data_IF_453538271804
#
_entry.id   IF_453538271804
#
_cell.length_a   1.000
_cell.length_b   1.000
_cell.length_c   1.000
_cell.angle_alpha   90.00
_cell.angle_beta   90.00
_cell.angle_gamma   90.00
#
_symmetry.space_group_name_H-M   'P 1'
#
loop_
_entity.id
_entity.type
_entity.pdbx_description
1 polymer ?
#
# COMPACT_ATOMS: atom_id res chain seq x y z
N UNK A 1 19.39 -12.49 -84.09
CA UNK A 1 18.02 -11.91 -83.79
C UNK A 1 18.46 -11.41 -82.28
N UNK A 2 17.95 -9.83 -82.41
CA UNK A 2 18.23 -8.63 -81.21
C UNK A 2 17.20 -7.48 -80.83
N UNK A 3 16.72 -7.74 -79.67
CA UNK A 3 16.04 -7.06 -79.29
C UNK A 3 15.99 -6.51 -77.55
N UNK A 4 17.07 -5.56 -77.16
CA UNK A 4 16.76 -4.18 -76.61
C UNK A 4 16.15 -5.09 -75.29
N UNK A 5 17.33 -4.57 -73.61
CA UNK A 5 16.47 -4.62 -72.21
C UNK A 5 15.87 -3.07 -72.32
N UNK A 6 14.93 -2.88 -70.81
CA UNK A 6 14.79 -2.38 -70.19
C UNK A 6 14.55 -2.97 -68.86
N UNK A 7 14.92 -2.86 -67.72
CA UNK A 7 15.10 -1.02 -67.13
C UNK A 7 14.02 -1.42 -65.88
N UNK A 8 14.45 -1.57 -64.77
CA UNK A 8 13.91 -0.61 -63.35
C UNK A 8 14.48 -1.30 -62.08
N UNK A 9 15.64 -0.83 -61.81
CA UNK A 9 15.95 -0.67 -60.51
C UNK A 9 15.35 -0.15 -59.55
N UNK A 10 14.70 -0.68 -58.84
CA UNK A 10 13.72 -0.44 -57.75
C UNK A 10 14.98 -0.48 -56.14
N UNK A 11 15.78 0.37 -55.86
CA UNK A 11 17.03 1.19 -55.05
C UNK A 11 16.00 1.82 -53.89
N UNK A 12 14.81 1.04 -52.99
CA UNK A 12 14.56 0.97 -51.99
C UNK A 12 15.99 1.41 -50.76
N UNK A 13 15.90 2.77 -50.64
CA UNK A 13 16.62 3.48 -48.97
C UNK A 13 15.66 2.48 -48.07
N UNK A 14 16.24 1.77 -47.50
CA UNK A 14 15.76 1.64 -46.40
C UNK A 14 16.45 2.33 -45.38
N UNK A 15 16.64 3.11 -44.81
CA UNK A 15 17.00 4.33 -44.01
C UNK A 15 16.80 3.45 -42.48
N UNK A 16 17.80 3.33 -41.52
CA UNK A 16 17.32 2.62 -40.27
C UNK A 16 16.33 3.81 -39.68
N UNK A 17 15.45 3.23 -39.63
CA UNK A 17 14.23 3.73 -38.61
C UNK A 17 15.27 3.47 -37.02
N UNK A 18 15.62 4.72 -36.53
CA UNK A 18 16.18 4.80 -35.26
C UNK A 18 14.70 4.63 -34.74
N UNK A 19 14.21 3.78 -34.22
CA UNK A 19 13.54 3.75 -32.93
C UNK A 19 14.12 4.39 -31.63
N UNK A 20 13.69 5.21 -31.35
CA UNK A 20 14.59 6.30 -30.13
C UNK A 20 13.89 5.28 -29.08
N UNK A 21 15.22 4.66 -28.94
CA UNK A 21 15.53 4.32 -27.28
C UNK A 21 14.34 3.90 -26.10
N UNK A 22 13.47 3.57 -25.86
CA UNK A 22 12.91 4.02 -24.77
C UNK A 22 13.63 4.01 -23.45
N UNK A 23 13.89 5.39 -22.79
CA UNK A 23 14.83 5.25 -21.87
C UNK A 23 14.28 4.96 -20.50
N UNK A 24 14.70 3.45 -20.31
CA UNK A 24 14.44 2.86 -19.01
C UNK A 24 14.21 3.11 -17.87
N UNK A 25 14.65 4.63 -17.52
CA UNK A 25 15.01 5.76 -16.52
C UNK A 25 13.71 5.33 -15.92
N UNK A 26 12.12 6.23 -16.18
CA UNK A 26 10.89 6.16 -15.35
C UNK A 26 10.53 5.23 -15.12
N UNK A 27 10.39 3.67 -16.04
CA UNK A 27 10.21 2.21 -15.76
C UNK A 27 11.12 1.63 -14.37
N UNK A 28 12.26 1.87 -14.58
CA UNK A 28 13.19 2.01 -13.19
C UNK A 28 12.97 2.55 -11.80
N UNK A 29 12.58 3.60 -11.96
CA UNK A 29 11.76 4.58 -10.93
C UNK A 29 10.74 3.79 -10.57
N UNK A 30 9.91 3.75 -11.25
CA UNK A 30 8.37 2.52 -10.97
C UNK A 30 8.66 1.59 -10.19
N UNK A 31 9.93 1.28 -10.58
CA UNK A 31 10.06 -0.56 -10.16
C UNK A 31 10.71 -0.62 -8.78
N UNK A 32 11.93 0.50 -8.74
CA UNK A 32 11.93 1.21 -7.06
C UNK A 32 10.79 1.37 -6.28
N UNK A 33 9.76 2.49 -6.87
CA UNK A 33 8.71 3.05 -6.08
C UNK A 33 8.34 1.37 -5.10
N UNK A 34 7.62 0.86 -6.44
CA UNK A 34 7.22 -0.86 -5.94
C UNK A 34 7.81 -1.42 -5.02
N UNK A 35 8.77 -1.60 -5.35
CA UNK A 35 9.57 -2.70 -4.17
C UNK A 35 9.43 -1.84 -2.58
N UNK A 36 9.94 -0.53 -2.78
CA UNK A 36 9.81 -0.26 -1.29
C UNK A 36 8.18 -0.17 -1.19
N UNK A 37 7.23 -0.10 -1.54
CA UNK A 37 5.95 -0.28 -1.11
C UNK A 37 5.56 -2.05 -0.31
N UNK A 38 6.71 -2.25 -1.19
CA UNK A 38 6.33 -3.89 -0.57
C UNK A 38 7.27 -4.39 0.39
N UNK A 39 7.86 -3.18 1.08
CA UNK A 39 8.71 -3.37 2.27
C UNK A 39 9.98 -4.31 1.39
N UNK A 40 10.65 -4.38 0.37
CA UNK A 40 11.55 -5.19 -0.44
C UNK A 40 12.59 -4.24 -0.88
N UNK A 41 13.56 -3.66 -0.20
CA UNK A 41 14.35 -2.25 0.27
C UNK A 41 15.91 -2.70 -0.68
N UNK A 42 16.13 -4.29 -0.99
CA UNK A 42 17.08 -4.70 -1.53
C UNK A 42 17.08 -4.35 -3.16
N UNK A 43 15.44 -4.89 -3.57
CA UNK A 43 15.03 -4.61 -4.54
C UNK A 43 15.33 -3.54 -5.50
N UNK A 44 14.63 -2.90 -4.49
CA UNK A 44 14.34 -1.49 -5.06
C UNK A 44 15.52 -0.62 -4.83
N UNK A 45 16.96 -0.87 -4.09
CA UNK A 45 18.05 -0.03 -4.42
C UNK A 45 18.72 -1.06 -5.52
N UNK A 46 18.35 -1.66 -6.16
CA UNK A 46 19.07 -2.78 -7.28
C UNK A 46 18.57 -1.78 -8.21
N UNK A 47 17.43 -1.40 -8.44
CA UNK A 47 16.55 -0.72 -9.48
C UNK A 47 17.23 0.90 -9.89
N UNK A 48 17.40 1.54 -8.38
CA UNK A 48 18.11 3.09 -8.14
C UNK A 48 19.33 2.57 -8.62
N UNK A 49 20.06 1.93 -7.97
CA UNK A 49 21.35 1.66 -8.89
C UNK A 49 21.12 1.68 -10.34
N UNK A 50 20.84 1.05 -10.97
CA UNK A 50 20.85 0.76 -12.37
C UNK A 50 20.16 2.05 -13.15
N UNK A 51 19.02 2.55 -12.11
CA UNK A 51 18.25 3.57 -13.00
C UNK A 51 20.25 4.78 -13.09
N UNK A 52 20.46 5.41 -11.74
CA UNK A 52 21.51 6.17 -11.53
C UNK A 52 22.78 6.17 -12.85
N UNK A 53 23.06 4.65 -13.05
CA UNK A 53 24.15 4.35 -14.02
C UNK A 53 23.50 4.27 -15.25
N UNK A 54 22.36 4.38 -15.87
CA UNK A 54 21.83 4.13 -17.13
C UNK A 54 21.64 5.78 -17.29
N UNK A 55 20.86 6.71 -16.37
CA UNK A 55 21.34 8.53 -16.63
C UNK A 55 21.92 9.44 -16.22
N UNK A 56 23.06 8.85 -16.82
CA UNK A 56 24.61 9.97 -15.73
C UNK A 56 24.16 11.53 -16.29
N UNK A 57 24.24 12.29 -15.07
CA UNK A 57 23.94 13.73 -15.29
C UNK A 57 22.65 14.26 -14.05
N UNK A 58 22.80 15.38 -14.34
CA UNK A 58 21.65 15.99 -13.69
C UNK A 58 19.92 15.55 -14.25
N UNK A 59 19.34 15.06 -13.78
CA UNK A 59 17.65 14.57 -14.46
C UNK A 59 16.60 14.78 -12.87
N UNK A 60 15.57 15.56 -13.20
CA UNK A 60 14.97 14.81 -12.46
C UNK A 60 14.78 13.19 -11.79
N UNK A 61 14.46 12.23 -12.70
CA UNK A 61 14.31 11.26 -12.27
C UNK A 61 15.53 10.52 -10.89
N UNK A 62 16.90 11.46 -11.42
CA UNK A 62 17.76 10.71 -10.78
C UNK A 62 17.62 11.62 -9.13
N UNK A 63 17.10 12.91 -9.37
CA UNK A 63 16.85 13.47 -8.16
C UNK A 63 16.06 12.46 -7.30
N UNK A 64 14.60 11.82 -7.70
CA UNK A 64 13.77 11.27 -6.95
C UNK A 64 14.14 9.94 -6.77
N UNK A 65 15.22 9.12 -7.25
CA UNK A 65 15.95 8.14 -7.43
C UNK A 65 16.77 7.95 -6.09
N UNK A 66 17.67 9.12 -6.31
CA UNK A 66 18.27 9.54 -4.59
C UNK A 66 17.68 9.69 -3.44
N UNK A 67 16.41 10.18 -3.86
CA UNK A 67 15.35 10.60 -2.25
C UNK A 67 14.96 9.22 -2.24
N UNK A 68 14.61 8.28 -3.06
CA UNK A 68 14.12 6.72 -2.51
C UNK A 68 15.31 6.11 -2.20
N UNK A 69 16.38 6.16 -2.59
CA UNK A 69 17.46 5.62 -2.08
C UNK A 69 17.91 6.01 -0.71
N UNK A 70 18.17 7.37 -0.59
CA UNK A 70 18.04 7.58 1.01
C UNK A 70 17.01 7.35 1.75
N UNK A 71 15.41 7.12 1.75
CA UNK A 71 14.95 6.84 2.65
C UNK A 71 14.75 5.05 2.55
N UNK A 72 15.67 4.22 1.92
CA UNK A 72 15.65 3.31 1.57
C UNK A 72 16.60 2.83 2.72
N UNK A 73 17.71 3.96 2.67
CA UNK A 73 18.69 3.50 3.49
C UNK A 73 18.26 3.82 4.93
N UNK A 74 17.54 5.02 5.40
CA UNK A 74 16.73 5.15 6.69
C UNK A 74 16.37 4.07 7.42
N UNK A 75 15.07 3.14 6.16
CA UNK A 75 14.68 2.16 6.74
C UNK A 75 15.62 0.80 7.06
N UNK A 76 16.41 0.35 6.58
CA UNK A 76 17.21 -0.56 6.75
C UNK A 76 18.76 0.09 7.81
N UNK A 77 18.01 1.13 8.86
CA UNK A 77 19.31 1.59 9.72
C UNK A 77 20.77 1.80 9.51
N UNK A 78 20.84 2.70 7.97
CA UNK A 78 21.77 2.64 7.66
C UNK A 78 22.02 4.33 7.33
N UNK A 79 22.21 5.46 8.76
CA UNK A 79 21.96 6.45 8.69
C UNK A 79 23.51 7.26 8.20
N UNK A 80 24.46 6.23 8.53
CA UNK A 80 25.61 7.37 7.54
C UNK A 80 25.02 7.58 5.99
N UNK A 81 24.99 6.24 5.54
CA UNK A 81 24.83 6.44 4.37
C UNK A 81 23.60 6.80 3.45
N UNK A 82 22.96 7.42 4.61
CA UNK A 82 21.93 8.12 3.94
C UNK A 82 21.84 9.73 4.37
N UNK A 83 22.45 9.82 5.44
CA UNK A 83 23.05 11.04 5.09
C UNK A 83 23.64 11.51 4.11
N UNK A 84 24.80 10.84 3.58
CA UNK A 84 25.66 11.02 2.44
C UNK A 84 24.58 11.07 1.41
N UNK A 85 23.96 10.32 0.95
CA UNK A 85 23.04 10.28 -0.13
C UNK A 85 22.16 11.60 -0.21
N UNK A 86 21.71 11.71 1.27
CA UNK A 86 21.34 13.33 1.16
C UNK A 86 21.92 14.58 1.21
N UNK A 87 23.25 14.62 1.41
CA UNK A 87 24.46 15.78 0.61
C UNK A 87 24.71 15.32 -0.53
N UNK A 88 24.38 15.01 -1.26
CA UNK A 88 24.88 14.39 -2.56
C UNK A 88 23.46 14.69 -3.36
N UNK A 89 22.24 14.33 -2.78
CA UNK A 89 20.75 15.23 -3.62
C UNK A 89 20.75 16.67 -3.45
N UNK A 90 21.17 16.99 -1.94
CA UNK A 90 21.62 18.63 -1.54
C UNK A 90 22.59 19.71 -3.05
N UNK A 91 23.41 18.73 -2.84
CA UNK A 91 24.52 19.32 -3.89
C UNK A 91 24.41 19.40 -5.61
N UNK A 92 23.20 18.27 -5.91
CA UNK A 92 22.98 18.06 -7.27
C UNK A 92 21.91 18.32 -7.17
N UNK A 93 21.19 18.88 -6.09
CA UNK A 93 19.45 19.47 -6.87
C UNK A 93 18.93 20.50 -5.73
N UNK A 94 19.74 21.51 -5.58
CA UNK A 94 19.05 22.34 -4.04
C UNK A 94 17.60 22.49 -4.67
N UNK A 95 16.96 22.30 -3.65
CA UNK A 95 15.63 23.34 -3.30
C UNK A 95 14.66 21.94 -3.55
N UNK A 96 15.15 20.41 -4.54
CA UNK A 96 14.10 19.60 -4.70
C UNK A 96 13.51 19.07 -3.74
N UNK A 97 11.76 18.68 -3.92
CA UNK A 97 11.05 18.32 -2.66
C UNK A 97 11.54 17.12 -1.82
N UNK A 98 12.42 16.39 -2.46
CA UNK A 98 12.74 15.11 -1.77
C UNK A 98 13.83 15.10 -0.77
N UNK A 99 14.65 16.30 -0.24
CA UNK A 99 15.32 16.99 0.72
C UNK A 99 14.86 16.96 2.03
N UNK A 100 13.26 17.58 1.74
CA UNK A 100 12.16 17.58 2.90
C UNK A 100 11.91 16.45 3.79
N UNK A 101 11.38 15.45 2.30
CA UNK A 101 11.07 13.96 2.98
C UNK A 101 11.84 13.14 3.33
N UNK A 102 13.50 13.49 3.27
CA UNK A 102 14.32 12.29 3.95
C UNK A 102 14.87 13.15 5.17
N UNK A 103 14.53 14.15 5.24
CA UNK A 103 15.10 14.94 6.48
C UNK A 103 14.09 14.87 7.32
N UNK A 104 12.80 15.04 6.89
CA UNK A 104 11.36 14.82 7.92
C UNK A 104 11.82 13.21 8.38
N UNK A 105 12.03 12.32 7.14
CA UNK A 105 12.26 11.08 7.84
C UNK A 105 13.43 10.35 8.76
N UNK A 106 14.35 11.34 8.54
CA UNK A 106 15.49 11.23 9.16
C UNK A 106 15.38 11.64 10.60
N UNK A 107 14.67 12.72 10.81
CA UNK A 107 13.98 13.18 11.90
C UNK A 107 13.29 12.65 13.21
N UNK A 108 12.33 11.58 12.16
CA UNK A 108 11.52 10.93 12.70
C UNK A 108 11.74 9.64 12.97
N UNK A 109 12.45 8.80 12.52
CA UNK A 109 13.39 7.56 12.67
C UNK A 109 14.79 7.79 13.98
N UNK A 110 15.34 8.47 13.38
CA UNK A 110 16.44 8.74 14.46
C UNK A 110 16.13 9.81 15.94
N UNK A 111 16.12 11.02 15.84
CA UNK A 111 16.22 11.91 17.42
C UNK A 111 14.28 11.55 17.87
N UNK A 112 13.63 11.39 16.65
CA UNK A 112 11.93 11.12 17.18
C UNK A 112 11.75 9.22 17.77
N UNK A 113 12.52 8.49 17.35
CA UNK A 113 12.48 7.42 17.43
C UNK A 113 11.87 7.16 19.07
N UNK A 114 12.41 7.49 20.46
CA UNK A 114 11.84 7.22 21.55
C UNK A 114 10.60 7.89 21.64
N UNK A 115 9.95 8.95 20.79
CA UNK A 115 8.43 9.06 21.33
C UNK A 115 7.56 8.53 19.70
N UNK A 116 8.24 8.57 19.15
CA UNK A 116 7.32 7.16 18.19
C UNK A 116 6.98 6.12 18.92
N UNK A 117 8.29 5.35 19.52
CA UNK A 117 7.66 4.38 20.37
C UNK A 117 6.34 4.37 21.67
N UNK A 118 7.33 5.55 21.98
CA UNK A 118 5.92 5.90 22.85
C UNK A 118 4.30 6.00 22.17
N UNK A 119 4.54 6.76 21.32
CA UNK A 119 3.11 6.87 20.71
C UNK A 119 2.53 5.73 20.18
N UNK A 120 3.38 4.66 19.78
CA UNK A 120 2.94 3.19 19.63
C UNK A 120 2.06 2.49 21.07
N UNK A 121 3.35 2.52 21.99
CA UNK A 121 2.59 2.06 23.26
C UNK A 121 1.63 2.61 23.82
N UNK A 122 0.76 4.11 23.43
CA UNK A 122 0.05 4.29 24.19
C UNK A 122 -1.12 4.28 23.09
N UNK A 123 -1.29 3.93 21.82
CA UNK A 123 -2.07 3.37 21.32
C UNK A 123 -2.18 2.04 21.47
N UNK A 124 -1.44 1.12 21.43
CA UNK A 124 -1.45 -0.39 22.05
C UNK A 124 -2.18 -0.35 23.27
N UNK A 125 -2.09 0.49 24.58
CA UNK A 125 -3.23 0.06 25.68
C UNK A 125 -4.31 1.07 25.37
N UNK A 126 -4.85 1.47 24.13
CA UNK A 126 -6.01 2.51 23.75
C UNK A 126 -5.87 3.89 24.13
N UNK A 127 -5.07 4.60 24.60
CA UNK A 127 -5.09 5.85 24.99
C UNK A 127 -4.78 7.06 23.60
N UNK A 128 -5.89 7.01 22.94
CA UNK A 128 -5.78 7.05 21.24
C UNK A 128 -5.48 8.30 20.99
N UNK A 129 -6.40 9.41 22.51
CA UNK A 129 -5.92 10.99 22.28
C UNK A 129 -4.43 11.24 22.50
N UNK A 130 -4.23 10.70 23.50
CA UNK A 130 -2.87 10.58 23.50
C UNK A 130 -1.72 10.18 22.88
N UNK A 131 -2.05 8.88 22.63
CA UNK A 131 -1.51 8.21 21.20
C UNK A 131 -1.34 9.47 19.94
N UNK A 132 -2.40 10.02 19.67
CA UNK A 132 -2.44 11.23 18.34
C UNK A 132 -1.72 12.22 18.53
N UNK A 133 -1.64 12.59 19.85
CA UNK A 133 -0.81 13.72 20.18
C UNK A 133 0.49 13.75 20.07
N UNK A 134 1.12 12.25 20.58
CA UNK A 134 2.53 11.97 20.37
C UNK A 134 2.76 11.91 19.22
N UNK A 135 2.20 11.31 17.98
CA UNK A 135 2.52 11.18 16.72
C UNK A 135 2.62 12.54 16.18
N UNK A 136 1.45 13.62 16.27
CA UNK A 136 1.64 14.81 15.81
C UNK A 136 3.13 15.31 16.35
N UNK A 137 2.88 15.60 17.50
CA UNK A 137 4.50 16.12 18.23
C UNK A 137 5.50 15.51 17.46
N UNK A 138 6.05 14.19 16.70
CA UNK A 138 6.58 13.32 15.90
C UNK A 138 7.40 13.83 14.87
N UNK A 139 5.55 14.06 14.52
CA UNK A 139 5.71 14.17 12.87
C UNK A 139 5.62 16.10 12.95
N UNK A 140 5.27 16.42 13.63
CA UNK A 140 5.10 18.00 13.32
C UNK A 140 4.47 18.50 12.31
N UNK A 141 3.02 17.49 12.90
CA UNK A 141 1.55 17.74 12.20
C UNK A 141 1.51 16.79 11.20
N UNK A 142 2.25 16.82 9.99
CA UNK A 142 2.37 15.99 8.68
C UNK A 142 2.89 14.53 9.05
N UNK A 143 2.17 13.28 9.02
CA UNK A 143 2.77 12.07 8.70
C UNK A 143 3.98 12.17 7.43
N UNK A 144 5.09 11.20 7.73
CA UNK A 144 5.81 10.87 6.46
C UNK A 144 5.17 9.56 5.61
N UNK A 145 5.10 9.65 4.63
CA UNK A 145 4.87 9.16 3.28
C UNK A 145 5.22 7.76 3.70
N UNK A 146 4.12 6.89 3.31
CA UNK A 146 4.59 5.52 3.24
C UNK A 146 4.07 4.79 4.45
N UNK A 147 4.21 3.60 5.14
CA UNK A 147 3.69 2.89 5.87
C UNK A 147 3.33 3.81 7.14
N UNK A 148 4.34 4.79 8.05
CA UNK A 148 4.26 6.12 8.84
C UNK A 148 2.60 6.49 8.37
N UNK A 149 2.15 6.95 7.45
CA UNK A 149 1.13 7.78 6.66
C UNK A 149 -0.23 6.85 7.12
N UNK A 150 0.32 5.53 6.65
CA UNK A 150 -1.24 4.01 7.37
C UNK A 150 -1.41 4.14 8.45
N UNK A 151 -0.17 3.69 9.33
CA UNK A 151 -0.41 3.65 10.54
C UNK A 151 -0.99 4.77 11.26
N UNK A 152 -0.68 6.45 10.52
CA UNK A 152 -1.25 7.71 11.62
C UNK A 152 -2.71 8.23 10.64
N UNK A 153 -2.88 7.57 10.14
CA UNK A 153 -4.63 7.25 9.26
C UNK A 153 -4.82 6.37 10.33
N UNK A 154 -5.26 5.08 10.65
CA UNK A 154 -5.49 4.07 11.33
C UNK A 154 -5.87 4.77 13.28
N UNK A 155 -4.67 5.86 13.76
CA UNK A 155 -4.76 6.32 14.85
C UNK A 155 -5.91 7.73 14.82
N UNK A 156 -6.09 8.30 13.76
CA UNK A 156 -6.44 9.53 13.43
C UNK A 156 -8.16 8.69 13.12
N UNK A 157 -8.34 7.61 12.68
CA UNK A 157 -9.95 7.38 12.73
C UNK A 157 -10.63 6.65 14.12
N UNK A 158 -9.49 6.76 14.77
CA UNK A 158 -10.14 6.16 16.45
C UNK A 158 -10.25 6.89 17.08
N UNK A 159 -9.68 8.53 16.79
CA UNK A 159 -10.47 9.84 17.29
C UNK A 159 -11.97 10.14 16.97
N UNK A 160 -12.36 11.02 18.15
CA UNK A 160 -13.41 11.53 17.79
C UNK A 160 -13.29 12.55 16.16
N UNK A 161 -14.32 11.97 15.39
CA UNK A 161 -15.09 12.86 14.08
C UNK A 161 -13.54 12.96 13.31
N UNK A 162 -12.84 11.67 13.59
CA UNK A 162 -10.80 11.19 12.83
C UNK A 162 -11.84 10.46 12.00
N UNK A 163 -12.74 9.48 11.43
CA UNK A 163 -12.61 8.64 10.79
C UNK A 163 -12.88 8.95 9.03
N UNK A 164 -13.75 10.29 8.89
CA UNK A 164 -13.83 10.53 7.68
C UNK A 164 -12.61 11.20 6.70
N UNK A 165 -11.92 12.06 7.83
CA UNK A 165 -10.80 12.30 7.26
C UNK A 165 -9.80 11.17 7.04
N UNK A 166 -9.24 9.93 7.82
CA UNK A 166 -8.70 8.91 7.93
C UNK A 166 -8.87 7.91 6.52
N UNK A 167 -10.07 8.15 6.33
CA UNK A 167 -10.67 7.61 5.02
C UNK A 167 -10.35 8.55 4.03
N UNK A 168 -10.81 9.34 3.94
CA UNK A 168 -10.23 10.50 2.73
C UNK A 168 -9.07 9.94 2.18
N UNK A 169 -7.77 10.28 3.15
CA UNK A 169 -6.76 10.20 3.19
C UNK A 169 -6.01 8.85 2.71
N UNK A 170 -6.86 7.78 3.40
CA UNK A 170 -6.14 6.22 3.04
C UNK A 170 -7.09 5.69 1.18
N UNK A 171 -8.00 6.29 0.99
CA UNK A 171 -8.59 6.13 -0.61
C UNK A 171 -7.59 7.02 -1.30
N UNK A 172 -7.08 8.11 -1.11
CA UNK A 172 -6.13 9.10 -1.78
C UNK A 172 -5.09 8.47 -2.26
N UNK A 173 -4.60 7.90 -0.89
CA UNK A 173 -3.25 6.75 -1.04
C UNK A 173 -3.61 5.42 -1.76
N UNK A 174 -4.63 5.06 -2.05
CA UNK A 174 -5.05 3.63 -2.54
C UNK A 174 -5.43 3.94 -4.05
N UNK A 175 -5.72 5.04 -4.71
CA UNK A 175 -6.19 5.45 -5.94
C UNK A 175 -4.61 6.00 -6.41
N UNK A 176 -3.60 6.43 -6.28
CA UNK A 176 -2.68 6.70 -6.15
C UNK A 176 -1.50 5.80 -6.64
N UNK A 177 -1.92 4.60 -5.47
CA UNK A 177 -0.77 3.14 -5.33
C UNK A 177 -2.13 2.45 -5.54
N UNK A 178 -2.88 1.70 -6.52
CA UNK A 178 -3.06 0.50 -6.51
C UNK A 178 -2.65 -0.92 -6.52
N UNK A 179 -1.69 -0.87 -6.30
CA UNK A 179 -0.43 -1.98 -5.96
C UNK A 179 0.10 -2.38 -4.68
N UNK A 180 -0.51 -1.39 -3.81
CA UNK A 180 0.12 -1.09 -2.55
C UNK A 180 -1.00 -2.22 -1.21
N UNK A 181 -1.00 -3.29 -1.44
CA UNK A 181 -1.95 -3.71 -0.75
C UNK A 181 -1.55 -3.68 0.87
N UNK A 182 -1.05 -2.83 1.45
CA UNK A 182 -0.78 -2.46 2.80
C UNK A 182 -1.90 -1.26 2.73
N UNK A 183 -1.81 -0.64 1.86
CA UNK A 183 -2.69 0.74 1.79
C UNK A 183 -3.95 0.45 1.93
N UNK A 184 -4.27 -0.61 0.78
CA UNK A 184 -5.26 -1.23 0.55
C UNK A 184 -6.47 -1.70 1.85
N UNK A 185 -5.11 -2.94 2.44
CA UNK A 185 -5.53 -3.12 3.47
C UNK A 185 -6.02 -2.70 4.97
N UNK A 186 -5.53 -1.42 4.93
CA UNK A 186 -5.56 -0.35 6.32
C UNK A 186 -6.88 0.84 5.95
N UNK A 187 -7.36 0.63 4.66
CA UNK A 187 -8.57 1.37 3.87
C UNK A 187 -9.39 0.02 4.68
N UNK A 188 -9.17 -1.35 4.20
CA UNK A 188 -10.47 -1.96 4.39
C UNK A 188 -10.60 -2.50 6.15
N UNK A 189 -9.59 -1.93 7.27
CA UNK A 189 -9.15 -2.10 8.24
C UNK A 189 -10.29 -0.72 9.21
N UNK A 190 -9.87 0.02 8.13
CA UNK A 190 -10.66 0.92 8.73
C UNK A 190 -12.22 1.14 8.74
N UNK A 191 -13.12 0.43 7.73
CA UNK A 191 -14.17 0.60 7.72
C UNK A 191 -15.06 -0.97 8.61
N UNK A 192 -13.80 -2.19 8.86
CA UNK A 192 -14.22 -2.65 10.10
C UNK A 192 -14.44 -2.23 11.31
N UNK A 193 -13.82 -0.86 11.71
CA UNK A 193 -14.10 0.06 13.19
C UNK A 193 -15.67 0.16 12.72
N UNK A 194 -16.35 0.29 12.26
CA UNK A 194 -17.75 0.52 12.45
C UNK A 194 -18.60 -0.52 11.81
N UNK A 195 -18.90 -1.31 12.12
CA UNK A 195 -19.77 -2.43 11.79
C UNK A 195 -21.20 -1.97 11.66
N UNK A 196 -22.00 -2.37 10.55
CA UNK A 196 -21.51 -3.41 9.42
C UNK A 196 -20.76 -3.16 8.23
N UNK A 197 -19.89 -3.71 8.16
CA UNK A 197 -18.58 -3.47 6.76
C UNK A 197 -18.97 -3.69 5.35
N UNK A 198 -19.30 -2.70 4.49
CA UNK A 198 -19.97 -2.83 3.44
C UNK A 198 -19.31 -3.89 2.58
N UNK A 199 -19.91 -4.93 1.54
CA UNK A 199 -19.69 -5.65 0.95
C UNK A 199 -18.40 -5.78 0.10
N UNK A 200 -18.12 -4.78 -0.49
CA UNK A 200 -16.66 -4.04 -1.08
C UNK A 200 -15.69 -4.37 -0.42
N UNK A 201 -16.12 -3.79 1.06
CA UNK A 201 -14.32 -4.57 1.92
C UNK A 201 -14.07 -5.89 2.50
N UNK A 202 -15.09 -6.65 2.02
CA UNK A 202 -15.65 -8.33 1.86
C UNK A 202 -15.06 -8.65 1.05
N UNK A 203 -15.08 -8.61 -0.40
CA UNK A 203 -14.39 -8.78 -1.62
C UNK A 203 -13.20 -8.05 -1.42
N UNK A 204 -12.89 -7.13 -0.87
CA UNK A 204 -11.33 -6.29 -1.09
C UNK A 204 -10.02 -7.52 -0.06
N UNK A 205 -10.66 -7.71 1.15
CA UNK A 205 -10.11 -8.87 1.90
C UNK A 205 -9.80 -10.39 0.87
N UNK A 206 -11.11 -10.24 0.36
CA UNK A 206 -10.83 -11.74 -0.39
C UNK A 206 -9.71 -11.81 -1.71
N UNK A 207 -9.72 -10.38 -2.51
CA UNK A 207 -9.01 -10.19 -3.27
C UNK A 207 -7.10 -10.02 -2.91
N UNK A 208 -6.99 -9.64 -1.32
CA UNK A 208 -6.31 -8.95 -1.00
C UNK A 208 -5.39 -10.67 -0.45
N UNK A 209 -6.47 -11.68 -0.34
CA UNK A 209 -5.62 -12.64 0.45
C UNK A 209 -5.36 -13.88 -0.56
N UNK A 210 -5.18 -13.39 -2.03
CA UNK A 210 -4.36 -13.88 -2.59
C UNK A 210 -3.04 -13.95 -2.85
N UNK A 211 -2.58 -12.75 -2.44
CA UNK A 211 -1.20 -12.02 -2.71
C UNK A 211 -0.37 -12.53 -1.59
N UNK A 212 0.81 -12.78 -1.63
CA UNK A 212 1.93 -13.24 -0.54
C UNK A 212 2.21 -12.04 0.26
N UNK A 213 2.49 -10.78 -0.11
CA UNK A 213 2.65 -9.82 0.80
C UNK A 213 1.59 -9.46 1.88
N UNK A 214 0.21 -9.69 1.06
CA UNK A 214 -0.81 -9.45 2.29
C UNK A 214 -1.64 -10.27 2.69
N UNK A 215 -1.63 -12.20 2.29
CA UNK A 215 -1.99 -12.98 2.80
C UNK A 215 -2.72 -13.52 3.93
N UNK A 216 -1.41 -13.15 4.74
CA UNK A 216 -1.81 -13.61 6.38
C UNK A 216 -2.74 -12.58 7.21
N UNK A 217 -2.49 -11.27 6.98
CA UNK A 217 -3.07 -9.87 7.51
C UNK A 217 -4.49 -10.08 6.91
N UNK A 218 -4.44 -9.93 5.75
CA UNK A 218 -6.03 -10.04 5.03
C UNK A 218 -6.65 -11.03 5.22
N UNK A 219 -6.55 -12.73 5.58
CA UNK A 219 -6.93 -13.62 5.88
C UNK A 219 -7.72 -13.04 7.56
N UNK A 220 -7.06 -12.72 8.27
CA UNK A 220 -7.08 -12.60 9.58
C UNK A 220 -7.90 -11.16 9.54
N UNK A 221 -8.04 -10.64 9.05
CA UNK A 221 -9.39 -9.40 8.87
C UNK A 221 -10.82 -9.65 8.28
N UNK A 222 -10.62 -10.25 7.37
CA UNK A 222 -11.58 -11.00 6.66
C UNK A 222 -12.61 -12.24 7.83
N UNK A 223 -11.34 -13.00 8.46
CA UNK A 223 -12.15 -13.77 9.63
C UNK A 223 -12.76 -12.94 10.35
N UNK A 224 -12.09 -11.66 10.72
CA UNK A 224 -12.61 -10.65 12.06
C UNK A 224 -14.29 -10.14 10.93
N UNK A 225 -14.12 -9.71 10.22
CA UNK A 225 -15.48 -9.74 9.28
C UNK A 225 -16.42 -10.53 9.33
N UNK A 226 -16.10 -11.92 9.06
CA UNK A 226 -17.36 -12.66 8.93
C UNK A 226 -17.72 -12.78 10.64
N UNK A 227 -17.09 -12.72 11.85
CA UNK A 227 -17.75 -13.07 12.76
C UNK A 227 -18.35 -11.55 13.50
N UNK A 228 -18.11 -10.78 12.95
CA UNK A 228 -18.51 -9.18 13.58
C UNK A 228 -20.29 -8.95 13.11
N UNK A 229 -20.78 -9.64 12.29
CA UNK A 229 -22.49 -9.36 12.06
C UNK A 229 -23.06 -10.54 12.49
N UNK A 230 -24.11 -10.17 13.20
CA UNK A 230 -25.44 -10.78 13.99
C UNK A 230 -26.57 -11.71 13.02
N UNK A 231 -26.45 -10.87 11.91
CA UNK A 231 -27.32 -11.54 10.75
C UNK A 231 -26.39 -12.32 10.04
N UNK A 232 -25.29 -12.15 9.92
CA UNK A 232 -24.19 -12.66 9.53
C UNK A 232 -24.17 -12.53 7.93
N UNK A 233 -23.20 -13.06 7.37
CA UNK A 233 -22.69 -12.79 5.48
C UNK A 233 -23.41 -14.08 4.75
N UNK A 234 -23.90 -13.98 3.73
CA UNK A 234 -24.41 -15.26 2.79
C UNK A 234 -23.17 -16.41 2.88
N UNK A 235 -24.05 -17.95 3.13
CA UNK A 235 -23.51 -19.04 3.15
C UNK A 235 -21.86 -19.25 2.25
N UNK A 236 -21.92 -18.54 0.84
CA UNK A 236 -21.21 -18.50 0.18
C UNK A 236 -19.69 -18.03 0.69
N UNK A 237 -19.83 -16.81 1.26
CA UNK A 237 -18.68 -15.74 2.17
C UNK A 237 -18.17 -16.42 2.96
N UNK A 238 -18.47 -17.33 3.69
CA UNK A 238 -18.23 -18.58 4.72
C UNK A 238 -17.45 -19.14 4.01
N UNK A 239 -18.26 -20.37 3.31
CA UNK A 239 -17.31 -21.44 2.41
C UNK A 239 -16.20 -20.60 1.59
N UNK A 240 -15.86 -19.26 1.03
CA UNK A 240 -14.90 -18.85 0.46
C UNK A 240 -13.71 -18.75 1.26
N UNK A 241 -13.95 -18.50 2.28
CA UNK A 241 -12.85 -18.18 3.19
C UNK A 241 -12.23 -19.19 3.99
N UNK A 242 -13.32 -20.29 4.43
CA UNK A 242 -13.10 -21.73 4.90
C UNK A 242 -11.85 -22.55 3.46
N UNK A 243 -12.45 -22.28 2.42
CA UNK A 243 -11.32 -23.06 1.32
C UNK A 243 -9.87 -22.59 1.17
N UNK A 244 -9.72 -21.29 2.36
CA UNK A 244 -8.48 -20.76 2.53
C UNK A 244 -7.77 -21.44 3.98
N UNK A 245 -8.93 -21.04 4.64
CA UNK A 245 -8.15 -21.65 6.37
C UNK A 245 -9.52 -23.12 7.01
N UNK A 246 -9.07 -24.11 6.26
CA UNK A 246 -10.12 -25.05 6.44
C UNK A 246 -10.22 -25.65 7.96
N UNK A 247 -9.30 -25.16 8.48
CA UNK A 247 -9.32 -25.85 9.95
C UNK A 247 -10.28 -24.63 11.07
N UNK A 248 -10.75 -23.47 10.33
CA UNK A 248 -11.19 -22.44 11.35
C UNK A 248 -12.26 -22.73 12.06
N UNK A 249 -12.67 -23.92 12.65
CA UNK A 249 -13.98 -24.36 13.48
C UNK A 249 -14.68 -22.99 14.02
N UNK A 250 -14.16 -21.65 14.51
CA UNK A 250 -14.56 -20.43 14.88
C UNK A 250 -15.70 -19.77 13.66
N UNK A 251 -15.14 -20.41 12.40
CA UNK A 251 -15.95 -19.57 11.38
C UNK A 251 -16.83 -20.47 10.56
N UNK A 252 -16.83 -21.95 11.06
CA UNK A 252 -17.57 -22.69 10.18
C UNK A 252 -18.86 -22.20 11.34
N UNK A 253 -18.90 -22.89 12.45
CA UNK A 253 -19.66 -22.50 14.39
C UNK A 253 -20.64 -21.44 13.34
N UNK A 254 -19.86 -20.11 13.29
CA UNK A 254 -20.55 -19.21 12.96
C UNK A 254 -21.33 -18.98 11.57
N UNK A 255 -21.00 -19.81 10.49
CA UNK A 255 -21.67 -20.03 9.51
C UNK A 255 -23.25 -20.90 9.69
N UNK A 256 -23.06 -21.96 10.36
CA UNK A 256 -23.79 -23.09 11.00
C UNK A 256 -24.83 -22.48 11.88
N UNK A 257 -25.00 -21.68 12.74
CA UNK A 257 -25.46 -20.64 13.53
C UNK A 257 -26.52 -19.73 12.62
N UNK A 258 -25.67 -18.44 11.81
CA UNK A 258 -26.43 -17.61 10.97
C UNK A 258 -27.25 -18.74 9.94
N UNK A 259 -27.01 -20.23 9.35
CA UNK A 259 -28.09 -20.74 8.68
C UNK A 259 -29.34 -21.12 9.11
N UNK A 260 -28.53 -21.63 10.58
CA UNK A 260 -29.48 -22.16 11.42
C UNK A 260 -31.18 -20.92 12.19
N UNK A 261 -30.51 -19.53 12.10
CA UNK A 261 -31.02 -18.59 12.55
C UNK A 261 -31.99 -18.03 11.00
N UNK A 262 -31.39 -17.88 10.02
CA UNK A 262 -32.49 -17.80 8.35
C UNK A 262 -33.32 -18.32 8.91
N UNK A 263 -33.15 -20.02 8.62
CA UNK A 263 -34.50 -20.77 8.43
C UNK A 263 -35.34 -20.77 9.85
N UNK A 264 -35.20 -21.00 10.69
CA UNK A 264 -35.62 -20.20 11.75
C UNK A 264 -36.61 -18.73 12.01
N UNK A 265 -36.30 -18.24 11.20
CA UNK A 265 -36.90 -16.95 10.59
C UNK A 265 -37.92 -16.96 9.22
N UNK A 266 -37.46 -18.10 8.12
CA UNK A 266 -37.86 -18.33 7.29
C UNK A 266 -39.87 -19.26 8.12
N UNK A 267 -39.02 -19.73 8.37
CA UNK A 267 -40.22 -20.83 9.41
C UNK A 267 -41.41 -20.14 9.64
N UNK A 268 -40.96 -18.85 10.74
CA UNK A 268 -42.06 -18.22 11.22
C UNK A 268 -42.37 -17.10 10.31
N UNK A 269 -41.74 -16.90 9.38
CA UNK A 269 -42.69 -16.07 8.27
C UNK A 269 -43.51 -17.02 7.39
N UNK A 270 -43.59 -18.21 7.26
CA UNK A 270 -44.51 -19.17 6.85
C UNK A 270 -45.60 -19.01 6.96
N UNK A 271 -45.57 -18.98 8.51
CA UNK A 271 -46.49 -19.44 9.35
C UNK A 271 -47.89 -18.41 9.46
N UNK A 272 -49.12 -18.96 9.04
CA UNK A 272 -50.07 -18.19 8.33
C UNK A 272 -50.79 -17.59 9.81
N UNK A 273 -50.16 -18.42 11.04
CA UNK A 273 -50.51 -17.66 12.33
C UNK A 273 -50.30 -16.31 12.94
N UNK A 274 -48.74 -16.45 11.86
CA UNK A 274 -47.66 -15.19 12.78
C UNK A 274 -48.34 -13.57 11.95
N UNK A 275 -49.39 -13.75 10.63
CA UNK A 275 -48.93 -12.67 10.56
C UNK A 275 -50.81 -12.06 11.52
#
# INVERSE_FOLDING_TARGET
MSRIAHGIALSLLAGPLFAAAVDPGPELLRQARQWQELGRPLEAQQAIERLLRLSPGPSPLNAEGLTLQALGELQLKQDKLAAQTLAKLRALYPGHPGIDRVEQMRRVLGAGRGKLLRAHELFAIGKVEEAYAAFNEVYQGRPPDGALALEYWQVTARMPGGWERARAELQAIVNRSPSNHEARLALANLYLLHPPAPRAVLDELKALSGFDDSRGAALAQWRRALLQVDQGWPRADYLDYLERAPDDATVRAKMDDVEANRQRQRALLADPAYR
#
